data_IF_587425348522
#
_entry.id   IF_587425348522
#
_cell.length_a   1.000
_cell.length_b   1.000
_cell.length_c   1.000
_cell.angle_alpha   90.00
_cell.angle_beta   90.00
_cell.angle_gamma   90.00
#
_symmetry.space_group_name_H-M   'P 1'
#
loop_
_entity.id
_entity.type
_entity.pdbx_description
1 polymer ?
#
# COMPACT_ATOMS: atom_id res chain seq x y z
N UNK A 1 20.22 -25.35 -11.96
CA UNK A 1 18.50 -25.24 -11.52
C UNK A 1 18.10 -24.63 -11.25
N UNK A 2 16.72 -24.06 -11.76
CA UNK A 2 15.82 -22.57 -11.63
C UNK A 2 15.27 -23.23 -10.40
N UNK A 3 15.09 -22.17 -9.49
CA UNK A 3 14.16 -22.18 -8.09
C UNK A 3 13.36 -21.79 -8.75
N UNK A 4 11.63 -22.43 -9.22
CA UNK A 4 10.46 -22.04 -10.00
C UNK A 4 10.52 -21.20 -8.08
N UNK A 5 10.42 -19.65 -8.74
CA UNK A 5 10.06 -18.85 -7.91
C UNK A 5 8.41 -19.16 -7.96
N UNK A 6 7.67 -18.94 -6.55
CA UNK A 6 6.20 -18.88 -6.66
C UNK A 6 5.64 -17.47 -6.92
N UNK A 7 4.55 -17.09 -7.99
CA UNK A 7 4.44 -16.33 -8.46
C UNK A 7 3.87 -15.47 -6.81
N UNK A 8 4.13 -14.00 -7.27
CA UNK A 8 3.81 -13.10 -6.09
C UNK A 8 2.16 -13.04 -6.12
N UNK A 9 1.71 -13.27 -4.87
CA UNK A 9 -0.07 -12.92 -4.77
C UNK A 9 0.00 -11.48 -5.68
N UNK A 10 -1.43 -11.20 -6.39
CA UNK A 10 -1.53 -10.41 -7.04
C UNK A 10 -3.25 -9.51 -7.03
N UNK A 11 -3.18 -8.25 -7.14
CA UNK A 11 -4.70 -8.24 -7.47
C UNK A 11 -4.96 -7.62 -8.41
N UNK A 12 -6.13 -7.23 -9.07
CA UNK A 12 -6.73 -7.22 -10.10
C UNK A 12 -7.82 -6.33 -10.15
N UNK A 13 -7.62 -4.71 -10.66
CA UNK A 13 -9.03 -4.57 -10.71
C UNK A 13 -9.10 -4.51 -12.45
N UNK A 14 -10.20 -2.85 -12.84
CA UNK A 14 -10.52 -3.02 -14.19
C UNK A 14 -9.07 -2.65 -14.82
N UNK A 15 -8.36 -1.28 -14.03
CA UNK A 15 -7.33 -0.38 -14.89
C UNK A 15 -5.89 -0.99 -14.12
N UNK A 16 -5.96 -1.52 -12.94
CA UNK A 16 -4.64 -2.05 -12.46
C UNK A 16 -4.16 -3.62 -12.25
N UNK A 17 -3.15 -3.91 -11.93
CA UNK A 17 -2.59 -4.98 -10.96
C UNK A 17 -1.51 -4.55 -10.05
N UNK A 18 -1.89 -4.99 -9.09
CA UNK A 18 -1.15 -4.99 -7.62
C UNK A 18 -0.56 -5.70 -7.31
N UNK A 19 1.29 -5.51 -7.56
CA UNK A 19 1.73 -7.58 -6.97
C UNK A 19 2.13 -6.49 -5.16
N UNK A 20 2.11 -8.09 -4.37
CA UNK A 20 2.34 -8.03 -3.15
C UNK A 20 3.99 -7.77 -3.33
N UNK A 21 4.56 -7.00 -2.31
CA UNK A 21 5.90 -6.31 -1.95
C UNK A 21 6.44 -8.17 -0.80
N UNK A 22 7.57 -8.02 -0.90
CA UNK A 22 8.51 -8.85 -0.42
C UNK A 22 9.07 -8.19 0.41
N UNK A 23 10.15 -9.22 1.87
CA UNK A 23 11.13 -7.90 2.38
C UNK A 23 12.07 -7.70 1.40
N UNK A 24 12.72 -8.26 0.46
CA UNK A 24 13.70 -8.17 -0.67
C UNK A 24 13.41 -6.96 -1.64
N UNK A 25 11.97 -6.87 -2.14
CA UNK A 25 11.49 -5.30 -2.55
C UNK A 25 11.89 -4.42 -1.90
N UNK A 26 10.97 -4.14 -0.55
CA UNK A 26 11.44 -2.98 0.79
C UNK A 26 12.64 -2.77 1.00
N UNK A 27 13.82 -3.87 1.11
CA UNK A 27 15.14 -3.60 0.80
C UNK A 27 15.56 -2.83 0.05
N UNK A 28 15.33 -3.34 -1.32
CA UNK A 28 15.89 -2.61 -2.36
C UNK A 28 15.23 -0.98 -2.89
N UNK A 29 13.85 -0.70 -2.39
CA UNK A 29 13.00 0.44 -2.22
C UNK A 29 14.26 1.29 -1.08
N UNK A 30 14.30 0.48 0.01
CA UNK A 30 14.44 1.50 1.03
C UNK A 30 16.32 2.00 0.72
N UNK A 31 16.74 1.13 0.29
CA UNK A 31 18.32 1.43 -0.73
C UNK A 31 17.92 2.21 -1.68
N UNK A 32 16.98 2.49 -2.37
CA UNK A 32 16.95 3.33 -3.64
C UNK A 32 17.58 2.67 -5.03
N UNK A 33 17.42 1.49 -4.92
CA UNK A 33 17.75 0.58 -5.96
C UNK A 33 16.68 -0.14 -6.81
N UNK A 34 16.62 0.91 -7.75
CA UNK A 34 15.44 0.74 -8.60
C UNK A 34 15.67 -0.47 -9.44
N UNK A 35 17.11 -1.05 -10.08
CA UNK A 35 17.48 -2.63 -10.50
C UNK A 35 16.70 -3.53 -9.14
N UNK A 36 16.97 -3.27 -8.20
CA UNK A 36 17.00 -4.72 -7.45
C UNK A 36 15.17 -4.55 -7.10
N UNK A 37 14.58 -3.38 -7.16
CA UNK A 37 13.12 -3.37 -6.85
C UNK A 37 12.67 -3.77 -8.01
N UNK A 38 13.22 -3.46 -9.32
CA UNK A 38 12.81 -4.41 -10.74
C UNK A 38 12.50 -5.85 -10.40
N UNK A 39 13.65 -5.91 -10.15
CA UNK A 39 14.10 -7.82 -10.38
C UNK A 39 13.13 -8.35 -9.04
N UNK A 40 12.70 -7.56 -7.75
CA UNK A 40 12.51 -8.46 -7.28
C UNK A 40 10.61 -8.46 -7.06
N UNK A 41 10.37 -7.53 -7.94
CA UNK A 41 8.81 -7.13 -7.94
C UNK A 41 8.30 -7.75 -9.65
N UNK A 42 9.60 -7.69 -10.43
CA UNK A 42 9.01 -7.70 -11.94
C UNK A 42 8.43 -6.88 -12.44
N UNK A 43 8.53 -5.67 -11.83
CA UNK A 43 8.02 -4.11 -12.36
C UNK A 43 9.01 -3.48 -13.11
N UNK A 44 8.97 -3.36 -14.24
CA UNK A 44 10.04 -2.03 -14.76
C UNK A 44 9.66 -0.45 -14.18
N UNK A 45 10.59 0.04 -13.41
CA UNK A 45 10.31 1.47 -12.97
C UNK A 45 10.87 2.56 -13.96
N UNK A 46 12.05 2.02 -14.79
CA UNK A 46 12.81 3.14 -15.72
C UNK A 46 13.05 4.46 -14.99
N UNK A 47 12.84 5.73 -15.62
CA UNK A 47 13.18 6.72 -15.51
C UNK A 47 11.78 7.19 -13.98
N UNK A 48 10.66 6.40 -13.64
CA UNK A 48 10.11 6.40 -12.86
C UNK A 48 10.26 6.59 -11.26
N UNK A 49 11.79 5.84 -11.18
CA UNK A 49 12.24 6.28 -10.08
C UNK A 49 11.28 5.32 -8.66
N UNK A 50 11.82 4.76 -8.06
CA UNK A 50 11.01 4.28 -6.64
C UNK A 50 9.33 5.36 -6.12
N UNK A 51 8.60 4.18 -6.03
CA UNK A 51 7.10 5.08 -5.53
C UNK A 51 7.43 5.85 -5.05
N UNK A 52 6.40 7.53 -5.14
CA UNK A 52 6.90 8.51 -3.87
C UNK A 52 5.82 7.45 -2.22
N UNK A 53 6.35 7.02 -1.41
CA UNK A 53 6.63 6.88 -0.11
C UNK A 53 7.38 8.11 0.82
N UNK A 54 6.65 8.36 1.60
CA UNK A 54 7.34 8.99 2.97
C UNK A 54 8.73 8.53 2.94
N UNK A 55 9.63 9.12 1.85
CA UNK A 55 10.92 8.41 1.90
C UNK A 55 11.73 8.05 3.06
N UNK A 56 11.81 9.40 3.89
CA UNK A 56 12.24 9.19 5.27
C UNK A 56 11.77 8.13 6.11
N UNK A 57 10.85 7.78 6.15
CA UNK A 57 10.28 6.59 6.53
C UNK A 57 10.58 5.27 5.89
N UNK A 58 10.55 5.06 5.16
CA UNK A 58 11.31 3.65 4.47
C UNK A 58 11.70 3.08 5.01
N UNK A 59 13.26 3.41 5.59
CA UNK A 59 14.28 2.76 6.36
C UNK A 59 13.59 1.51 7.49
N UNK A 60 12.63 2.93 8.03
CA UNK A 60 12.02 2.33 9.61
C UNK A 60 11.25 1.21 8.66
N UNK A 61 10.28 1.20 7.82
CA UNK A 61 9.19 0.57 7.53
C UNK A 61 9.95 -0.82 7.15
N UNK A 62 10.73 -0.95 6.49
CA UNK A 62 11.81 -1.87 6.21
C UNK A 62 11.86 -2.93 7.72
N UNK A 63 13.18 -2.09 8.38
CA UNK A 63 13.36 -2.81 9.71
C UNK A 63 12.10 -3.24 10.27
N UNK A 64 11.15 -3.01 10.60
CA UNK A 64 9.94 -3.14 10.77
C UNK A 64 9.37 -4.52 10.49
N UNK A 65 9.45 -4.31 8.80
CA UNK A 65 8.66 -5.68 8.51
C UNK A 65 9.76 -6.76 8.22
N UNK A 66 11.24 -6.43 8.12
CA UNK A 66 12.15 -7.72 8.47
C UNK A 66 12.17 -8.48 9.77
N UNK A 67 11.63 -7.40 10.88
CA UNK A 67 11.67 -8.03 12.03
C UNK A 67 10.31 -9.14 12.49
N UNK A 68 9.42 -8.55 11.48
CA UNK A 68 8.24 -9.56 11.83
C UNK A 68 7.60 -10.12 10.75
N UNK A 69 8.44 -10.71 10.05
CA UNK A 69 8.12 -10.80 8.45
C UNK A 69 7.73 -12.41 8.58
N UNK A 70 6.45 -13.11 8.25
CA UNK A 70 5.99 -14.44 7.97
C UNK A 70 5.51 -14.04 6.79
N UNK A 71 6.28 -15.40 6.00
CA UNK A 71 5.33 -15.98 4.48
C UNK A 71 3.94 -16.05 4.12
N UNK A 72 3.13 -16.17 5.63
CA UNK A 72 1.77 -16.43 5.75
C UNK A 72 1.26 -15.25 5.45
N UNK A 73 1.76 -14.00 5.93
CA UNK A 73 1.13 -12.15 5.77
C UNK A 73 1.66 -11.71 4.75
N UNK A 74 2.04 -12.32 3.74
CA UNK A 74 2.17 -11.45 2.46
C UNK A 74 1.05 -10.80 1.81
N UNK A 75 1.41 -9.64 1.11
CA UNK A 75 0.38 -8.81 1.05
C UNK A 75 -0.22 -7.84 2.59
N UNK A 76 0.12 -8.07 3.44
CA UNK A 76 -0.38 -7.29 4.76
C UNK A 76 1.00 -6.63 4.50
N UNK A 77 1.84 -6.20 4.12
CA UNK A 77 2.75 -4.83 4.14
C UNK A 77 2.57 -4.37 3.28
N UNK A 78 2.49 -4.55 1.74
CA UNK A 78 2.09 -3.41 1.03
C UNK A 78 1.64 -4.34 -0.34
N UNK A 79 1.82 -3.77 -1.73
CA UNK A 79 1.15 -3.81 -3.10
C UNK A 79 2.07 -2.42 -3.62
N UNK A 80 2.63 -2.97 -4.93
CA UNK A 80 2.77 -2.20 -5.90
C UNK A 80 1.99 -2.40 -7.07
N UNK A 81 0.90 -0.97 -7.43
CA UNK A 81 0.44 -0.90 -8.34
C UNK A 81 0.53 -0.35 -9.62
N UNK A 82 0.69 -1.61 -10.67
CA UNK A 82 0.56 -0.63 -12.44
C UNK A 82 -0.54 -0.57 -12.83
N UNK A 83 -0.16 -0.10 -14.20
CA UNK A 83 -1.56 -0.18 -15.39
C UNK A 83 -1.42 -1.41 -15.67
N UNK A 84 -2.58 -1.90 -15.65
CA UNK A 84 -2.71 -3.39 -16.47
C UNK A 84 -2.22 -3.60 -17.88
N UNK A 85 -2.79 -2.74 -18.75
CA UNK A 85 -2.48 -2.31 -20.40
C UNK A 85 -0.90 -2.09 -20.23
N UNK A 86 -0.08 -1.04 -19.66
CA UNK A 86 1.15 -1.01 -19.86
C UNK A 86 2.40 -1.70 -19.15
N UNK A 87 2.06 -1.95 -17.67
CA UNK A 87 3.10 -2.53 -16.95
C UNK A 87 3.48 -1.44 -16.08
N UNK A 88 3.20 0.12 -15.98
CA UNK A 88 4.09 1.34 -15.87
C UNK A 88 3.46 1.74 -14.47
N UNK A 89 4.12 1.47 -13.84
CA UNK A 89 3.94 1.83 -12.09
C UNK A 89 3.11 2.87 -11.75
N UNK A 90 2.32 3.09 -11.04
CA UNK A 90 1.28 4.12 -10.44
C UNK A 90 1.12 3.87 -9.20
N UNK A 91 2.09 3.63 -8.39
CA UNK A 91 1.99 3.81 -7.16
C UNK A 91 1.68 2.63 -5.95
N UNK A 92 2.09 2.74 -4.63
CA UNK A 92 1.79 2.03 -3.72
C UNK A 92 0.57 2.13 -2.78
N UNK A 93 0.27 0.99 -2.08
CA UNK A 93 -0.99 0.88 -0.89
C UNK A 93 -0.19 -0.29 -0.05
N UNK A 94 -0.19 -0.46 1.21
CA UNK A 94 -0.13 -1.05 2.21
C UNK A 94 -0.65 -1.06 3.14
N UNK A 95 -0.47 -2.21 4.48
CA UNK A 95 -1.03 -2.13 6.03
C UNK A 95 0.16 -2.50 6.99
N UNK A 96 -0.07 -2.08 7.57
CA UNK A 96 0.84 -1.96 9.05
C UNK A 96 1.12 -3.70 9.54
N UNK A 97 1.18 -4.33 8.90
CA UNK A 97 0.85 -5.53 8.87
C UNK A 97 -0.33 -6.32 9.03
N UNK A 98 -0.63 -7.50 9.28
CA UNK A 98 -1.48 -8.39 9.76
C UNK A 98 -2.21 -7.70 11.29
N UNK A 99 -3.79 -7.35 11.34
CA UNK A 99 -3.96 -6.87 12.71
C UNK A 99 -4.02 -7.56 13.55
N UNK A 100 -3.70 -7.57 14.79
CA UNK A 100 -4.40 -8.33 15.92
C UNK A 100 -5.42 -7.95 16.76
N UNK A 101 -6.03 -7.04 16.41
CA UNK A 101 -7.28 -6.64 16.86
C UNK A 101 -8.68 -6.57 16.17
N UNK A 102 -8.05 -6.72 15.05
CA UNK A 102 -9.61 -7.04 13.81
C UNK A 102 -9.33 -5.84 12.83
N UNK A 103 -8.85 -4.93 12.96
CA UNK A 103 -8.72 -3.75 12.51
C UNK A 103 -7.00 -2.95 11.85
N UNK A 104 -7.33 -3.40 10.35
CA UNK A 104 -5.87 -3.05 9.44
C UNK A 104 -5.62 -1.81 9.33
N UNK A 105 -4.62 -0.88 9.79
CA UNK A 105 -4.36 0.48 9.01
C UNK A 105 -4.00 0.18 8.20
N UNK A 106 -4.21 0.78 7.03
CA UNK A 106 -3.59 1.53 5.86
C UNK A 106 -3.08 2.57 5.03
N UNK A 107 -2.06 2.44 4.41
CA UNK A 107 -1.43 3.84 4.11
C UNK A 107 -1.53 3.51 2.43
N UNK A 108 -1.33 4.68 1.63
CA UNK A 108 -1.01 4.68 -0.05
C UNK A 108 -0.43 5.87 -0.32
N UNK A 109 0.20 5.76 -1.75
CA UNK A 109 1.14 6.57 -2.45
C UNK A 109 0.38 6.83 -3.62
N UNK A 110 0.38 7.60 -4.23
CA UNK A 110 0.09 7.38 -6.34
C UNK A 110 1.49 9.05 -7.14
N UNK A 111 1.93 8.33 -7.67
CA UNK A 111 3.26 8.72 -8.18
C UNK A 111 2.31 10.26 -8.69
N UNK A 112 3.23 11.75 -8.55
CA UNK A 112 2.38 12.71 -9.46
C UNK A 112 1.35 12.78 -10.70
N UNK A 113 2.11 12.35 -11.82
CA UNK A 113 2.04 11.97 -12.98
C UNK A 113 0.17 11.40 -13.17
N UNK A 114 0.10 10.25 -11.94
CA UNK A 114 -1.24 9.25 -12.05
C UNK A 114 -1.80 10.00 -11.43
N UNK A 115 -2.13 11.14 -10.23
CA UNK A 115 -3.05 11.68 -9.25
C UNK A 115 -4.15 12.31 -9.87
N UNK A 116 -5.12 12.34 -9.39
CA UNK A 116 -6.74 12.93 -10.05
C UNK A 116 -7.17 12.07 -10.98
N UNK A 117 -6.45 11.00 -11.39
CA UNK A 117 -6.68 9.68 -12.19
C UNK A 117 -7.80 8.49 -11.76
N UNK A 118 -7.93 8.61 -10.37
CA UNK A 118 -8.88 7.44 -10.09
C UNK A 118 -8.39 6.30 -9.72
N UNK A 119 -6.93 6.43 -9.89
CA UNK A 119 -5.98 5.43 -9.71
C UNK A 119 -5.85 5.13 -7.80
N UNK A 120 -5.64 5.88 -6.99
CA UNK A 120 -5.42 5.45 -5.83
C UNK A 120 -6.65 5.27 -5.58
N UNK A 121 -7.95 5.83 -5.79
CA UNK A 121 -9.10 5.40 -5.31
C UNK A 121 -9.12 3.75 -5.70
N UNK A 122 -8.63 3.44 -6.67
CA UNK A 122 -8.72 1.99 -7.33
C UNK A 122 -8.26 0.83 -6.90
N UNK A 123 -7.18 1.36 -6.32
CA UNK A 123 -5.84 0.67 -5.99
C UNK A 123 -6.42 0.51 -4.41
N UNK A 124 -6.60 1.32 -3.61
CA UNK A 124 -7.37 1.22 -2.01
C UNK A 124 -8.09 0.84 -2.37
N UNK A 125 -9.31 0.71 -2.84
CA UNK A 125 -10.47 -0.18 -2.43
C UNK A 125 -10.31 -1.40 -3.07
N UNK A 126 -9.60 -1.66 -3.49
CA UNK A 126 -8.69 -3.55 -4.26
C UNK A 126 -7.87 -3.88 -2.91
N UNK A 127 -7.30 -3.12 -2.44
CA UNK A 127 -6.73 -3.75 -1.11
C UNK A 127 -7.98 -4.11 0.29
N UNK A 128 -8.65 -2.41 0.18
CA UNK A 128 -9.64 -2.90 1.33
C UNK A 128 -10.02 -3.96 0.98
N UNK A 129 -10.77 -4.45 0.20
CA UNK A 129 -11.83 -5.56 0.03
C UNK A 129 -11.14 -6.85 0.09
N UNK A 130 -9.70 -6.81 -0.50
CA UNK A 130 -8.41 -7.78 -0.28
C UNK A 130 -8.14 -8.22 1.50
N UNK A 131 -8.64 -7.28 2.36
CA UNK A 131 -8.23 -7.09 3.80
C UNK A 131 -9.66 -7.60 4.46
N UNK A 132 -10.70 -7.40 3.93
CA UNK A 132 -11.60 -7.46 4.82
C UNK A 132 -12.55 -9.06 4.03
N UNK A 133 -11.93 -9.38 3.28
CA UNK A 133 -11.52 -11.15 2.85
C UNK A 133 -12.03 -11.87 3.68
N UNK A 134 -10.37 -11.34 4.92
CA UNK A 134 -9.50 -11.84 5.80
C UNK A 134 -9.97 -12.41 7.00
N UNK A 135 -10.78 -13.42 7.19
CA UNK A 135 -10.82 -14.19 8.89
C UNK A 135 -10.26 -13.65 9.59
N UNK A 136 -10.98 -12.83 10.51
CA UNK A 136 -10.45 -11.83 11.69
C UNK A 136 -10.46 -10.61 11.46
N UNK A 137 -10.54 -9.76 10.04
CA UNK A 137 -10.60 -8.95 10.09
C UNK A 137 -12.11 -8.01 9.96
N UNK A 138 -12.28 -7.13 11.07
CA UNK A 138 -13.64 -6.53 10.68
C UNK A 138 -14.11 -5.20 10.59
N UNK A 139 -12.82 -4.44 9.93
CA UNK A 139 -12.07 -3.30 9.67
C UNK A 139 -10.85 -2.76 9.14
N UNK A 140 -10.96 -1.63 8.58
CA UNK A 140 -9.75 -1.21 7.71
C UNK A 140 -9.95 0.37 8.37
N UNK A 141 -9.00 0.97 8.54
CA UNK A 141 -8.33 2.16 9.12
C UNK A 141 -7.52 2.91 8.47
N UNK A 142 -7.71 4.18 8.21
CA UNK A 142 -6.95 5.12 7.68
C UNK A 142 -6.86 6.24 8.49
N UNK A 143 -5.88 6.75 8.99
CA UNK A 143 -5.24 8.19 9.67
C UNK A 143 -4.55 9.16 8.45
N UNK A 144 -5.36 10.14 8.56
CA UNK A 144 -4.94 10.94 6.89
C UNK A 144 -4.93 12.85 7.67
N UNK A 145 -3.98 13.08 7.78
CA UNK A 145 -3.63 14.75 7.94
C UNK A 145 -5.28 15.78 7.18
N UNK A 146 -5.35 16.61 8.40
CA UNK A 146 -6.87 17.32 8.32
C UNK A 146 -6.58 18.07 6.95
N UNK A 147 -5.42 18.70 6.76
CA UNK A 147 -4.94 19.46 5.70
C UNK A 147 -4.68 18.86 4.46
N UNK A 148 -4.88 17.10 4.09
CA UNK A 148 -4.67 16.60 2.86
C UNK A 148 -5.98 16.04 1.98
N UNK A 149 -6.07 17.09 2.00
CA UNK A 149 -7.86 16.80 1.49
C UNK A 149 -7.89 16.27 -0.42
N UNK A 150 -7.08 15.50 -1.02
CA UNK A 150 -7.22 14.85 -2.27
C UNK A 150 -7.19 13.25 -1.03
N UNK A 151 -6.61 13.03 0.27
CA UNK A 151 -6.38 11.75 0.67
C UNK A 151 -8.14 11.86 1.04
N UNK A 152 -8.20 12.40 1.81
CA UNK A 152 -9.71 12.16 2.82
C UNK A 152 -10.73 12.24 1.35
N UNK A 153 -10.90 12.73 0.33
CA UNK A 153 -11.70 12.33 -1.06
C UNK A 153 -11.75 11.22 -1.24
N UNK A 154 -10.40 10.56 -1.56
CA UNK A 154 -10.51 9.40 -1.24
C UNK A 154 -10.87 8.40 -0.88
N UNK A 155 -10.27 8.61 0.78
CA UNK A 155 -11.46 7.72 1.96
C UNK A 155 -12.75 7.66 1.95
N UNK A 156 -13.33 8.92 1.64
CA UNK A 156 -15.14 8.95 1.69
C UNK A 156 -15.26 8.46 0.20
N UNK A 157 -14.82 8.84 -0.82
CA UNK A 157 -15.52 7.52 -2.34
C UNK A 157 -14.72 6.63 -2.33
N UNK A 158 -14.38 5.64 -1.19
CA UNK A 158 -14.59 3.93 -0.96
C UNK A 158 -15.52 3.71 0.09
N UNK A 159 -15.74 4.73 0.93
CA UNK A 159 -17.01 5.01 1.93
C UNK A 159 -16.48 4.54 3.28
N UNK A 160 -15.06 4.90 3.54
CA UNK A 160 -15.17 5.12 4.64
C UNK A 160 -15.81 6.63 5.29
N UNK A 161 -15.80 6.20 6.80
CA UNK A 161 -16.74 7.33 7.37
C UNK A 161 -15.52 8.11 8.65
N UNK A 162 -15.56 9.08 8.89
CA UNK A 162 -14.66 9.86 9.83
C UNK A 162 -15.26 9.03 11.41
N UNK A 163 -14.96 8.72 12.20
CA UNK A 163 -14.96 8.01 13.80
C UNK A 163 -14.33 8.34 14.54
N UNK A 164 -13.44 9.68 14.27
CA UNK A 164 -12.30 10.72 15.65
C UNK A 164 -11.43 11.21 14.85
N UNK A 165 -10.36 11.66 15.72
CA UNK A 165 -9.18 12.65 14.97
C UNK A 165 -8.23 12.44 16.09
N UNK A 166 -7.05 11.96 16.01
CA UNK A 166 -5.85 12.32 16.71
C UNK A 166 -4.55 13.10 16.64
N UNK A 167 -3.93 13.95 17.36
CA UNK A 167 -2.93 14.22 17.54
C UNK A 167 -1.61 13.57 16.70
N UNK A 168 -1.01 13.49 16.36
CA UNK A 168 0.29 13.39 15.31
C UNK A 168 1.37 13.78 15.88
N UNK A 169 2.57 13.50 16.45
CA UNK A 169 3.82 14.41 16.47
C UNK A 169 4.22 14.83 15.50
N UNK A 170 4.12 14.41 14.04
CA UNK A 170 5.11 14.59 13.27
C UNK A 170 4.25 15.28 12.22
N UNK A 171 2.52 15.50 12.17
CA UNK A 171 1.97 16.08 11.03
C UNK A 171 1.26 16.53 11.56
N UNK A 172 0.51 16.74 12.90
CA UNK A 172 -0.43 17.58 13.76
C UNK A 172 -1.79 16.73 13.87
N UNK A 173 -3.06 17.72 13.57
CA UNK A 173 -3.69 16.68 13.74
C UNK A 173 -3.89 15.70 12.35
N UNK A 174 -4.46 14.66 13.08
CA UNK A 174 -5.26 13.68 11.95
C UNK A 174 -6.26 13.23 12.19
N UNK A 175 -7.34 13.15 11.13
CA UNK A 175 -8.76 12.15 10.69
C UNK A 175 -8.22 11.35 11.06
N UNK A 176 -9.19 10.26 12.00
CA UNK A 176 -9.22 8.97 11.65
C UNK A 176 -10.37 8.20 10.74
N UNK A 177 -10.34 7.89 9.53
CA UNK A 177 -11.37 7.15 9.07
C UNK A 177 -11.44 5.54 9.52
N UNK A 178 -12.67 5.24 9.07
CA UNK A 178 -12.60 3.35 9.13
C UNK A 178 -13.98 3.09 8.15
N UNK A 179 -13.53 2.16 7.55
CA UNK A 179 -14.34 0.63 6.76
C UNK A 179 -14.59 -0.24 7.30
N UNK A 180 -16.15 -0.91 7.79
CA UNK A 180 -15.94 -2.08 8.06
C UNK A 180 -16.42 -3.16 7.13
N UNK A 181 -17.23 -4.38 7.44
CA UNK A 181 -17.49 -5.40 6.86
C UNK A 181 -18.78 -4.80 6.30
N UNK A 182 -19.30 -4.79 4.56
CA UNK A 182 -20.75 -4.75 4.73
C UNK A 182 -21.75 -5.61 5.52
#
# INVERSE_FOLDING_TARGET
MSESQTPLPTLRTERLTLVALTPAAYTAWAAGDVGALSAATGIAFGDAGAPPLLAEDLPKIRDLILARWDPDAIGWWGWLATLTATGEPVGSVGFAGRPDDGVATIGYSVYERHQGLGYGTEATAAAVGWALSHDGVDGVRATIPDWNAPSLRLAEKIGFVMTGAAQDPEVGEVLVYEIGRP
#
